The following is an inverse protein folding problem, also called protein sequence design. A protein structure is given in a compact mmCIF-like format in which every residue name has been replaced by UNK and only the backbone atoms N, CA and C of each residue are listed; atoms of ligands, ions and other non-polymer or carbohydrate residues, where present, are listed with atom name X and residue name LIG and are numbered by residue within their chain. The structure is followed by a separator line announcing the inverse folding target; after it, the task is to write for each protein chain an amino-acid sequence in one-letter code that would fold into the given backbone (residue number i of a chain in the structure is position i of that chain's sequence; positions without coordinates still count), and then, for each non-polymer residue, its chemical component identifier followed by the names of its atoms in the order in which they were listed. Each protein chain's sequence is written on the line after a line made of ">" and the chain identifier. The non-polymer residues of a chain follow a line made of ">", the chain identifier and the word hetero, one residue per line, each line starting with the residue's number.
data_IF_046368061575
#
_entry.id   IF_046368061575
#
_cell.length_a   1.000
_cell.length_b   1.000
_cell.length_c   1.000
_cell.angle_alpha   90.00
_cell.angle_beta   90.00
_cell.angle_gamma   90.00
#
_symmetry.space_group_name_H-M   'P 1'
#
loop_
_entity.id
_entity.type
_entity.pdbx_description
1 polymer ?
#
# COMPACT_ATOMS: atom_id res chain seq x y z
N UNK A 1 40.53 -52.25 31.32
CA UNK A 1 40.01 -50.81 31.50
C UNK A 1 38.96 -50.30 32.18
N UNK A 2 38.34 -49.40 32.60
CA UNK A 2 36.99 -48.84 32.83
C UNK A 2 36.79 -47.77 31.94
N UNK A 3 36.04 -48.06 31.19
CA UNK A 3 35.99 -47.17 29.88
C UNK A 3 34.75 -46.25 31.12
N UNK A 4 34.94 -45.02 30.30
CA UNK A 4 34.37 -43.98 31.03
C UNK A 4 33.44 -42.91 29.75
N UNK A 5 32.52 -42.68 29.66
CA UNK A 5 31.84 -41.85 28.82
C UNK A 5 31.48 -40.58 29.08
N UNK A 6 31.63 -39.57 28.26
CA UNK A 6 31.48 -37.98 28.68
C UNK A 6 30.32 -37.43 27.78
N UNK A 7 29.14 -37.07 27.78
CA UNK A 7 28.16 -35.95 27.02
C UNK A 7 29.03 -34.71 26.78
N UNK A 8 28.76 -34.48 25.94
CA UNK A 8 29.59 -32.52 25.33
C UNK A 8 27.73 -32.50 24.77
N UNK A 9 27.36 -31.51 25.35
CA UNK A 9 26.43 -30.15 24.73
C UNK A 9 26.42 -29.81 23.74
N UNK A 10 26.34 -29.59 22.50
CA UNK A 10 26.73 -28.18 21.53
C UNK A 10 25.18 -27.30 21.03
N UNK A 11 24.96 -26.33 21.36
CA UNK A 11 24.26 -25.33 20.94
C UNK A 11 24.38 -24.55 19.86
N UNK A 12 23.44 -25.01 18.48
CA UNK A 12 23.36 -23.96 17.40
C UNK A 12 22.60 -22.95 17.21
N UNK A 13 23.05 -21.71 17.23
CA UNK A 13 21.79 -20.80 16.51
C UNK A 13 21.91 -20.20 15.02
N UNK A 14 20.93 -20.30 15.02
CA UNK A 14 20.53 -19.79 13.73
C UNK A 14 20.21 -18.25 13.49
N UNK A 15 20.64 -17.54 12.73
CA UNK A 15 20.37 -16.25 12.33
C UNK A 15 19.32 -15.89 12.00
N UNK A 16 18.36 -14.55 12.66
CA UNK A 16 17.19 -14.40 12.11
C UNK A 16 16.94 -14.06 10.70
N UNK A 17 18.19 -13.41 10.03
CA UNK A 17 18.29 -13.29 8.89
C UNK A 17 18.64 -14.41 7.67
N UNK A 18 18.85 -15.44 7.87
CA UNK A 18 18.91 -16.75 7.98
C UNK A 18 17.76 -16.92 6.48
N UNK A 19 18.17 -17.44 5.27
CA UNK A 19 17.23 -18.05 4.45
C UNK A 19 17.41 -19.64 4.71
N UNK A 20 16.20 -19.80 4.09
CA UNK A 20 15.48 -21.62 3.57
C UNK A 20 16.36 -21.96 2.99
N UNK A 21 16.54 -23.66 3.33
CA UNK A 21 17.68 -24.37 2.73
C UNK A 21 19.09 -24.07 2.62
N UNK A 22 19.72 -23.27 3.54
CA UNK A 22 21.39 -22.46 4.04
C UNK A 22 21.49 -23.71 4.62
N UNK A 23 22.77 -23.84 4.55
CA UNK A 23 23.37 -25.60 5.12
C UNK A 23 25.08 -24.99 5.62
N UNK A 24 25.09 -25.66 7.13
CA UNK A 24 26.33 -25.65 7.51
C UNK A 24 26.62 -27.25 7.89
N UNK A 25 27.96 -27.26 7.58
CA UNK A 25 28.16 -29.01 8.27
C UNK A 25 28.97 -28.45 9.29
N UNK A 26 28.70 -29.46 10.82
CA UNK A 26 29.60 -29.10 11.64
C UNK A 26 30.46 -29.90 12.19
N UNK A 27 31.58 -29.77 12.01
CA UNK A 27 32.62 -31.53 12.40
C UNK A 27 33.10 -31.20 13.42
N UNK A 28 33.34 -32.43 14.43
CA UNK A 28 33.51 -32.43 15.55
C UNK A 28 34.75 -33.58 15.60
N UNK A 29 35.68 -33.04 16.04
CA UNK A 29 37.18 -34.11 16.45
C UNK A 29 36.99 -34.53 17.88
N UNK A 30 37.75 -35.23 18.37
CA UNK A 30 38.04 -35.56 19.09
C UNK A 30 39.49 -36.32 19.51
N UNK A 31 40.23 -35.44 19.81
CA UNK A 31 41.98 -35.78 20.16
C UNK A 31 42.71 -36.63 21.47
N UNK A 32 43.32 -37.23 21.86
CA UNK A 32 43.80 -37.59 23.08
C UNK A 32 44.47 -36.38 23.48
N UNK A 33 44.51 -35.88 24.59
CA UNK A 33 45.31 -34.58 25.36
C UNK A 33 46.76 -35.16 25.43
N UNK A 34 47.69 -36.11 25.55
CA UNK A 34 48.46 -37.15 25.68
C UNK A 34 49.29 -36.58 24.53
N UNK A 35 48.71 -36.01 23.25
CA UNK A 35 48.88 -36.12 22.27
C UNK A 35 48.74 -37.88 21.62
N UNK A 36 49.01 -38.06 20.20
CA UNK A 36 48.61 -39.17 19.39
C UNK A 36 47.86 -38.82 18.28
N UNK A 37 47.47 -40.25 17.12
CA UNK A 37 47.43 -39.83 15.83
C UNK A 37 45.81 -40.08 15.44
N UNK A 38 45.06 -41.22 17.12
CA UNK A 38 44.07 -41.17 16.78
C UNK A 38 43.09 -40.11 17.12
N UNK A 39 42.28 -40.02 16.13
CA UNK A 39 41.41 -39.19 16.35
C UNK A 39 40.09 -39.89 15.79
N UNK A 40 38.90 -39.57 16.09
CA UNK A 40 37.11 -40.11 15.86
C UNK A 40 37.03 -38.30 15.48
N UNK A 41 36.14 -38.65 14.28
CA UNK A 41 34.95 -37.16 14.09
C UNK A 41 33.73 -37.61 14.11
N UNK A 42 33.07 -36.27 14.17
CA UNK A 42 31.30 -36.80 13.73
C UNK A 42 30.94 -35.57 13.10
N UNK A 43 30.12 -35.57 11.99
CA UNK A 43 29.39 -34.48 11.42
C UNK A 43 28.26 -34.36 11.42
N UNK A 44 27.82 -33.30 11.63
CA UNK A 44 26.28 -32.51 12.10
C UNK A 44 25.84 -31.61 10.80
N UNK A 45 25.12 -32.37 10.30
CA UNK A 45 24.34 -31.32 9.46
C UNK A 45 23.28 -30.48 9.75
N UNK A 46 23.04 -29.24 9.62
CA UNK A 46 21.81 -27.91 10.33
C UNK A 46 21.77 -27.43 8.64
N UNK A 47 19.91 -27.36 8.76
CA UNK A 47 19.38 -27.06 7.49
C UNK A 47 18.68 -25.57 7.80
N UNK A 48 18.76 -24.88 7.44
CA UNK A 48 17.23 -23.71 8.10
C UNK A 48 16.22 -24.07 7.38
N UNK A 49 15.07 -24.62 8.00
CA UNK A 49 13.81 -24.62 8.00
C UNK A 49 12.98 -23.12 7.23
N UNK A 50 12.24 -23.91 6.25
CA UNK A 50 11.32 -22.81 5.75
C UNK A 50 10.56 -22.12 6.98
N UNK A 51 10.17 -20.61 6.49
CA UNK A 51 9.29 -19.93 7.27
C UNK A 51 8.89 -19.21 6.36
N UNK A 52 7.23 -19.22 6.09
CA UNK A 52 6.23 -18.72 5.41
C UNK A 52 5.41 -17.17 6.33
N UNK A 53 5.50 -16.43 5.50
CA UNK A 53 4.90 -15.13 6.52
C UNK A 53 4.36 -13.88 4.96
N UNK A 54 2.92 -13.46 5.67
CA UNK A 54 2.42 -12.48 4.81
C UNK A 54 1.75 -11.83 5.32
N UNK A 55 2.31 -10.67 4.83
CA UNK A 55 1.57 -9.30 5.47
C UNK A 55 1.22 -8.35 4.25
N UNK A 56 0.00 -7.75 4.27
CA UNK A 56 -0.46 -6.91 3.45
C UNK A 56 -0.11 -5.64 3.89
N UNK A 57 -0.58 -4.08 2.92
CA UNK A 57 -0.27 -2.73 3.75
C UNK A 57 -0.94 -2.35 2.07
N UNK A 58 -1.88 -1.35 2.39
CA UNK A 58 -3.06 -0.67 1.31
C UNK A 58 -3.17 0.75 1.74
N UNK A 59 -1.91 1.40 1.15
CA UNK A 59 -1.75 2.81 1.31
C UNK A 59 -3.06 3.87 0.66
N UNK A 60 -4.15 3.17 -0.09
CA UNK A 60 -5.15 3.94 -0.37
C UNK A 60 -5.65 2.68 -0.86
N UNK A 61 -6.93 2.88 0.02
CA UNK A 61 -8.65 1.72 -0.20
C UNK A 61 -9.72 2.67 -0.84
N UNK A 62 -9.83 4.11 -1.02
CA UNK A 62 -10.95 5.30 -1.60
C UNK A 62 -10.13 5.50 -2.80
N UNK A 63 -10.78 5.46 -4.12
CA UNK A 63 -10.70 6.18 -5.38
C UNK A 63 -11.90 6.47 -6.15
N UNK A 64 -11.42 7.48 -6.90
CA UNK A 64 -12.46 8.16 -7.57
C UNK A 64 -12.02 8.13 -8.75
N UNK A 65 -13.24 7.73 -9.76
CA UNK A 65 -12.73 8.81 -11.42
C UNK A 65 -13.76 8.72 -12.22
N UNK A 66 -13.47 8.53 -13.51
CA UNK A 66 -14.58 9.05 -14.48
C UNK A 66 -15.27 7.91 -15.07
N UNK A 67 -16.18 7.92 -16.17
CA UNK A 67 -16.86 6.74 -16.87
C UNK A 67 -15.53 7.21 -17.85
N UNK A 68 -15.06 5.50 -18.11
CA UNK A 68 -14.51 5.19 -19.34
C UNK A 68 -12.33 5.16 -18.32
N UNK A 69 -12.37 5.22 -17.34
CA UNK A 69 -10.94 5.70 -16.94
C UNK A 69 -11.65 4.55 -16.31
N UNK A 70 -9.78 3.75 -15.31
CA UNK A 70 -9.02 2.84 -14.88
C UNK A 70 -8.37 3.70 -13.44
N UNK A 71 -8.82 3.15 -12.21
CA UNK A 71 -8.60 3.96 -10.81
C UNK A 71 -7.38 2.89 -10.08
N UNK A 72 -6.05 3.18 -9.89
CA UNK A 72 -5.54 2.23 -9.42
C UNK A 72 -5.12 1.92 -7.99
N UNK A 73 -5.46 0.88 -7.06
CA UNK A 73 -5.37 0.57 -5.32
C UNK A 73 -4.34 0.02 -5.47
N UNK A 74 -2.89 0.96 -4.42
CA UNK A 74 -1.98 0.02 -4.41
C UNK A 74 -2.25 -1.10 -3.10
N UNK A 75 -1.40 -2.08 -3.42
CA UNK A 75 -1.02 -3.47 -2.11
C UNK A 75 -0.04 -3.58 -2.37
N UNK A 76 0.87 -2.93 -0.86
CA UNK A 76 2.54 -4.05 -0.71
C UNK A 76 1.82 -5.23 -0.42
N UNK A 77 2.43 -6.45 -1.03
CA UNK A 77 3.13 -7.52 -0.35
C UNK A 77 3.88 -7.55 0.48
N UNK A 78 4.21 -7.94 1.63
CA UNK A 78 4.82 -8.35 2.78
C UNK A 78 5.21 -9.38 2.99
N UNK A 79 6.51 -10.04 2.49
CA UNK A 79 7.08 -11.40 2.94
C UNK A 79 8.22 -11.41 4.02
N UNK A 80 7.39 -11.90 4.99
CA UNK A 80 8.04 -11.57 6.21
C UNK A 80 9.37 -13.21 6.43
N UNK A 81 8.91 -13.71 5.63
CA UNK A 81 9.38 -15.18 5.91
C UNK A 81 11.21 -14.63 4.95
N UNK A 82 11.40 -16.37 5.41
CA UNK A 82 12.53 -16.67 5.03
C UNK A 82 12.88 -17.20 3.85
N UNK A 83 11.88 -17.61 3.32
CA UNK A 83 11.97 -18.11 1.80
C UNK A 83 11.15 -17.32 0.56
N UNK A 84 11.72 -17.11 -0.71
CA UNK A 84 10.91 -17.00 -1.52
C UNK A 84 9.42 -17.73 -1.37
N UNK A 85 8.41 -16.25 -1.64
CA UNK A 85 6.77 -17.25 -1.54
C UNK A 85 6.20 -16.99 -2.77
N UNK A 86 5.21 -17.58 -3.27
CA UNK A 86 4.26 -17.36 -4.52
C UNK A 86 2.94 -16.69 -4.06
N UNK A 87 2.82 -15.43 -4.36
CA UNK A 87 1.41 -14.54 -3.91
C UNK A 87 0.18 -14.77 -4.69
N UNK A 88 -0.63 -15.61 -4.68
CA UNK A 88 -1.95 -15.41 -5.77
C UNK A 88 -3.31 -14.01 -4.61
N UNK A 89 -3.50 -13.14 -5.62
CA UNK A 89 -4.64 -12.35 -5.73
C UNK A 89 -5.77 -12.62 -6.71
N UNK A 90 -6.97 -12.25 -5.83
CA UNK A 90 -8.27 -12.89 -6.51
C UNK A 90 -9.05 -11.63 -5.76
N UNK A 91 -9.95 -11.13 -6.76
CA UNK A 91 -11.05 -9.99 -5.72
C UNK A 91 -12.93 -11.43 -5.42
N UNK A 92 -12.76 -11.64 -4.33
CA UNK A 92 -13.82 -12.28 -4.00
C UNK A 92 -15.07 -12.27 -3.70
N UNK A 93 -15.18 -10.45 -3.42
CA UNK A 93 -16.71 -10.05 -3.32
C UNK A 93 -16.30 -8.51 -4.05
N UNK A 94 -17.58 -8.46 -4.54
CA UNK A 94 -17.74 -7.20 -5.22
C UNK A 94 -19.19 -6.66 -5.44
N UNK A 95 -19.79 -5.77 -4.91
CA UNK A 95 -21.12 -5.53 -5.14
C UNK A 95 -21.39 -5.37 -6.36
N UNK A 96 -22.70 -5.90 -6.52
CA UNK A 96 -23.31 -6.25 -7.80
C UNK A 96 -23.65 -5.44 -8.77
N UNK A 97 -24.15 -4.14 -8.50
CA UNK A 97 -24.42 -2.99 -9.45
C UNK A 97 -23.61 -2.23 -8.84
N UNK A 98 -23.16 -1.10 -9.42
CA UNK A 98 -22.42 -1.76 -10.75
C UNK A 98 -21.70 -2.52 -10.97
N UNK A 99 -20.93 -3.63 -11.94
CA UNK A 99 -19.71 -4.54 -11.69
C UNK A 99 -18.56 -4.01 -12.68
N UNK A 100 -18.02 -3.28 -11.89
CA UNK A 100 -16.90 -2.93 -13.14
C UNK A 100 -15.93 -4.00 -13.07
N UNK A 101 -15.09 -4.45 -14.58
CA UNK A 101 -14.42 -5.27 -14.24
C UNK A 101 -12.46 -4.40 -13.82
N UNK A 102 -12.23 -5.76 -13.52
CA UNK A 102 -11.02 -5.30 -12.37
C UNK A 102 -9.75 -6.54 -12.77
N UNK A 103 -8.92 -6.19 -12.69
CA UNK A 103 -7.42 -6.81 -12.82
C UNK A 103 -6.27 -6.32 -11.85
N UNK A 104 -5.33 -7.10 -12.29
CA UNK A 104 -4.02 -6.83 -11.00
C UNK A 104 -2.78 -6.58 -12.17
N UNK A 105 -2.43 -5.87 -11.83
CA UNK A 105 -1.06 -5.43 -12.66
C UNK A 105 0.23 -5.14 -11.61
N UNK A 106 1.34 -5.12 -12.05
CA UNK A 106 2.74 -5.56 -11.52
C UNK A 106 2.52 -3.75 -11.49
N UNK A 107 3.84 -3.22 -11.02
CA UNK A 107 4.47 -1.67 -11.57
C UNK A 107 4.69 -1.44 -12.99
N UNK A 108 5.34 -2.23 -13.74
CA UNK A 108 4.95 -1.91 -14.97
C UNK A 108 4.10 -1.90 -15.81
N UNK A 109 2.25 -2.26 -14.89
CA UNK A 109 1.09 -2.15 -15.45
C UNK A 109 0.62 -3.81 -16.33
N UNK A 110 1.86 -4.66 -16.18
CA UNK A 110 1.67 -6.16 -16.38
C UNK A 110 0.35 -6.69 -16.09
N UNK A 111 -0.49 -7.34 -16.39
CA UNK A 111 -1.23 -7.98 -15.87
C UNK A 111 -0.99 -9.41 -15.18
N UNK A 112 -0.93 -9.86 -14.35
CA UNK A 112 -1.24 -11.39 -13.25
C UNK A 112 -1.84 -11.87 -12.43
N UNK A 113 -1.96 -12.60 -11.78
CA UNK A 113 -2.75 -13.15 -10.97
C UNK A 113 -2.47 -14.07 -9.70
N UNK A 114 -0.52 -14.23 -10.51
CA UNK A 114 0.39 -14.98 -9.12
C UNK A 114 1.68 -13.95 -9.10
N UNK A 115 2.42 -13.57 -8.69
CA UNK A 115 3.71 -13.08 -8.32
C UNK A 115 4.43 -13.73 -7.38
N UNK A 116 5.90 -13.52 -7.45
CA UNK A 116 7.13 -14.11 -6.63
C UNK A 116 7.38 -12.83 -5.66
N UNK A 117 7.31 -13.29 -4.37
CA UNK A 117 7.51 -11.70 -3.32
C UNK A 117 8.93 -12.77 -2.85
N UNK A 118 10.18 -11.77 -2.80
CA UNK A 118 11.68 -12.65 -2.44
C UNK A 118 11.57 -12.49 -0.42
N UNK A 119 12.40 -13.68 -0.52
CA UNK A 119 12.21 -13.03 1.41
C UNK A 119 12.31 -11.61 2.07
N UNK A 120 11.76 -11.44 3.08
CA UNK A 120 12.13 -10.22 3.77
C UNK A 120 11.89 -8.95 2.96
N UNK A 121 11.33 -8.95 1.96
CA UNK A 121 11.16 -8.06 0.77
C UNK A 121 9.46 -7.57 0.78
N UNK A 122 9.22 -6.37 0.56
CA UNK A 122 7.60 -5.89 0.04
C UNK A 122 8.12 -5.97 -1.45
N UNK A 123 6.81 -5.63 -2.21
CA UNK A 123 6.65 -5.89 -3.80
C UNK A 123 5.03 -5.26 -3.60
N UNK A 124 4.95 -4.40 -4.29
CA UNK A 124 4.28 -2.90 -4.87
C UNK A 124 3.47 -4.35 -5.77
N UNK A 125 2.35 -3.62 -5.74
CA UNK A 125 1.12 -4.33 -7.25
C UNK A 125 -0.05 -3.19 -6.80
N UNK A 126 -0.85 -3.25 -7.63
CA UNK A 126 -2.10 -2.85 -7.97
C UNK A 126 -3.64 -3.68 -8.50
N UNK A 127 -4.11 -3.31 -7.68
CA UNK A 127 -5.71 -3.57 -8.07
C UNK A 127 -6.23 -2.54 -8.91
N UNK A 128 -6.59 -2.91 -10.20
CA UNK A 128 -7.12 -1.95 -11.52
C UNK A 128 -8.49 -2.28 -10.99
N UNK A 129 -9.45 -0.94 -11.48
CA UNK A 129 -10.57 -0.95 -11.27
C UNK A 129 -11.14 0.11 -12.56
N UNK A 130 -11.46 -0.66 -13.64
CA UNK A 130 -12.38 -0.08 -15.38
C UNK A 130 -13.37 0.42 -14.77
N UNK A 131 -13.59 2.11 -14.20
CA UNK A 131 -15.08 2.50 -13.89
C UNK A 131 -15.71 3.07 -15.24
N UNK A 132 -16.89 2.03 -15.40
CA UNK A 132 -17.83 2.16 -16.16
C UNK A 132 -19.20 2.40 -15.79
N UNK A 133 -20.27 3.68 -16.04
CA UNK A 133 -21.30 3.88 -15.35
C UNK A 133 -22.15 5.36 -16.07
N UNK A 134 -23.28 5.31 -15.62
CA UNK A 134 -23.84 6.43 -16.75
C UNK A 134 -24.59 7.50 -15.12
N UNK A 135 -24.37 7.25 -13.89
CA UNK A 135 -25.26 7.55 -13.39
C UNK A 135 -24.35 8.58 -11.88
N UNK A 136 -24.45 9.65 -11.37
CA UNK A 136 -23.08 9.87 -10.61
C UNK A 136 -23.06 9.38 -9.51
N UNK A 137 -22.07 9.08 -8.82
CA UNK A 137 -21.63 8.76 -7.51
C UNK A 137 -21.93 6.84 -6.98
N UNK A 138 -22.25 6.26 -8.28
CA UNK A 138 -21.72 4.56 -8.46
C UNK A 138 -20.68 4.25 -8.06
N UNK A 139 -21.26 3.49 -7.04
CA UNK A 139 -19.52 3.00 -6.36
C UNK A 139 -19.73 1.52 -6.43
N UNK A 140 -18.64 0.76 -6.44
CA UNK A 140 -18.19 -0.59 -6.58
C UNK A 140 -16.94 -0.51 -4.89
N UNK A 141 -17.98 -1.42 -3.99
CA UNK A 141 -17.01 -1.80 -3.05
C UNK A 141 -16.48 -3.22 -3.45
N UNK A 142 -15.23 -3.50 -3.05
CA UNK A 142 -14.64 -5.12 -3.32
C UNK A 142 -13.88 -5.77 -2.39
N UNK A 143 -13.46 -7.07 -2.11
CA UNK A 143 -12.85 -7.54 -1.10
C UNK A 143 -11.94 -8.37 -2.14
N UNK A 144 -10.75 -8.13 -1.87
CA UNK A 144 -9.36 -8.67 -2.57
C UNK A 144 -8.70 -9.71 -1.15
N UNK A 145 -8.52 -10.79 -1.79
CA UNK A 145 -8.04 -12.09 -0.87
C UNK A 145 -6.78 -11.87 -1.86
N UNK A 146 -5.50 -12.02 -0.81
CA UNK A 146 -4.46 -11.99 -1.26
C UNK A 146 -4.12 -13.87 -0.08
N UNK A 147 -3.30 -14.56 -0.81
CA UNK A 147 -3.01 -15.75 -0.31
C UNK A 147 -1.47 -16.12 -1.31
N UNK A 148 -0.82 -16.44 0.08
CA UNK A 148 0.50 -17.53 0.23
C UNK A 148 -0.03 -18.70 -0.63
N UNK A 149 0.99 -19.08 -1.61
CA UNK A 149 0.41 -20.67 -2.20
C UNK A 149 1.35 -21.77 -1.70
N UNK A 150 2.78 -21.02 -1.38
CA UNK A 150 3.80 -22.35 -0.79
C UNK A 150 3.82 -22.22 0.39
N UNK A 151 2.83 -21.59 1.44
CA UNK A 151 2.52 -21.94 2.71
C UNK A 151 1.63 -22.59 2.98
N UNK A 152 1.70 -24.21 3.85
CA UNK A 152 0.77 -24.74 3.90
C UNK A 152 -0.07 -24.75 4.91
N UNK A 153 -0.25 -23.81 5.49
CA UNK A 153 -1.06 -23.54 6.71
C UNK A 153 -1.90 -22.83 6.21
N UNK A 154 -3.12 -23.58 6.32
CA UNK A 154 -4.49 -23.11 5.81
C UNK A 154 -5.29 -23.32 7.18
N UNK A 155 -4.61 -23.15 7.82
CA UNK A 155 -5.51 -23.11 9.44
C UNK A 155 -5.71 -21.36 9.65
N UNK A 156 -6.80 -21.35 10.57
CA UNK A 156 -7.37 -19.57 11.40
C UNK A 156 -6.97 -20.40 12.54
N UNK A 157 -5.77 -19.94 13.14
CA UNK A 157 -5.06 -20.29 14.43
C UNK A 157 -5.35 -18.69 15.34
N UNK A 158 -5.66 -17.65 14.91
CA UNK A 158 -6.09 -16.29 15.40
C UNK A 158 -7.58 -16.10 15.77
N UNK A 159 -8.02 -17.16 14.85
CA UNK A 159 -9.57 -17.14 14.92
C UNK A 159 -10.43 -15.87 14.70
N UNK A 160 -9.94 -14.94 13.55
CA UNK A 160 -10.05 -14.09 12.73
C UNK A 160 -11.71 -14.33 11.92
N UNK A 161 -11.34 -15.66 11.35
CA UNK A 161 -12.32 -16.33 9.84
C UNK A 161 -11.00 -16.59 8.99
N UNK A 162 -9.88 -16.17 8.82
CA UNK A 162 -9.39 -16.30 7.85
C UNK A 162 -7.73 -17.28 8.01
N UNK A 163 -7.77 -17.92 7.11
CA UNK A 163 -6.59 -18.82 7.03
C UNK A 163 -5.56 -17.67 7.05
N UNK A 164 -4.32 -17.97 8.12
CA UNK A 164 -3.11 -17.42 8.63
C UNK A 164 -2.19 -17.08 7.37
N UNK A 165 -2.52 -17.99 6.12
CA UNK A 165 -1.72 -18.33 4.72
C UNK A 165 -2.57 -17.17 3.88
N UNK A 166 -3.50 -16.28 4.68
CA UNK A 166 -4.39 -15.38 3.34
C UNK A 166 -4.24 -13.77 4.47
N UNK A 167 -4.83 -13.09 3.41
CA UNK A 167 -5.13 -11.42 3.99
C UNK A 167 -5.86 -11.32 3.41
N UNK A 168 -7.00 -10.17 3.50
CA UNK A 168 -8.14 -9.75 2.74
C UNK A 168 -8.18 -8.10 3.35
N UNK A 169 -8.37 -7.28 2.26
CA UNK A 169 -8.93 -6.03 2.66
C UNK A 169 -9.79 -4.99 1.56
N UNK A 170 -10.24 -4.48 1.79
CA UNK A 170 -11.54 -3.95 1.18
C UNK A 170 -11.09 -2.59 0.68
N UNK A 171 -11.51 -2.33 -0.50
CA UNK A 171 -11.45 -1.18 -1.27
C UNK A 171 -12.60 -0.45 -1.94
N UNK A 172 -12.62 0.42 -1.77
CA UNK A 172 -14.32 1.52 -2.71
C UNK A 172 -13.68 2.59 -3.63
N UNK A 173 -14.33 1.89 -4.95
CA UNK A 173 -13.81 2.81 -6.28
C UNK A 173 -15.44 3.58 -6.46
N UNK A 174 -15.30 4.97 -6.95
CA UNK A 174 -16.57 6.11 -6.80
C UNK A 174 -16.28 6.12 -8.35
N UNK A 175 -17.66 6.26 -8.78
CA UNK A 175 -17.71 7.33 -9.89
C UNK A 175 -17.99 8.65 -10.04
N UNK A 176 -17.30 9.73 -10.11
CA UNK A 176 -17.76 10.83 -10.32
C UNK A 176 -17.38 11.67 -11.67
N UNK A 177 -18.02 12.44 -12.54
CA UNK A 177 -18.34 12.72 -13.57
C UNK A 177 -17.53 14.57 -13.38
N UNK A 178 -17.87 14.42 -12.05
CA UNK A 178 -17.94 16.56 -11.62
C UNK A 178 -16.89 16.46 -11.98
N UNK A 179 -16.40 17.71 -12.74
CA UNK A 179 -15.44 18.89 -12.91
C UNK A 179 -15.62 20.00 -11.66
N UNK A 180 -14.97 19.65 -10.65
CA UNK A 180 -14.72 21.08 -9.80
C UNK A 180 -13.78 22.02 -10.38
N UNK A 181 -14.33 22.93 -10.85
CA UNK A 181 -13.39 24.26 -11.06
C UNK A 181 -13.92 25.32 -11.00
N UNK A 182 -13.01 26.42 -10.63
CA UNK A 182 -13.65 28.17 -10.88
C UNK A 182 -12.43 28.86 -10.98
N UNK A 183 -12.87 29.92 -11.93
CA UNK A 183 -12.28 31.12 -12.54
C UNK A 183 -12.56 31.92 -11.31
N UNK A 184 -11.20 32.87 -11.16
CA UNK A 184 -11.45 34.28 -10.08
C UNK A 184 -11.02 35.12 -10.91
N UNK A 185 -11.66 36.28 -10.93
CA UNK A 185 -10.82 37.64 -11.68
C UNK A 185 -11.18 39.28 -10.84
N UNK A 186 -10.69 39.86 -11.59
CA UNK A 186 -11.15 40.93 -10.48
C UNK A 186 -12.51 41.74 -11.74
N UNK A 187 -13.22 42.41 -10.88
CA UNK A 187 -14.59 42.59 -11.51
C UNK A 187 -14.28 43.77 -12.55
N UNK A 188 -15.09 43.89 -13.93
CA UNK A 188 -15.13 44.52 -14.96
C UNK A 188 -13.97 44.18 -16.02
N UNK A 189 -13.11 43.10 -15.51
CA UNK A 189 -11.94 42.59 -16.64
C UNK A 189 -12.10 41.28 -16.93
N UNK A 190 -12.26 40.72 -18.37
CA UNK A 190 -12.61 39.30 -19.08
C UNK A 190 -11.41 38.76 -18.44
N UNK A 191 -10.37 39.31 -18.78
CA UNK A 191 -9.07 38.61 -18.11
C UNK A 191 -8.13 38.64 -17.13
N UNK A 192 -7.90 39.84 -16.40
CA UNK A 192 -7.69 40.64 -15.70
C UNK A 192 -7.63 39.49 -14.03
N UNK A 193 -6.02 38.90 -13.60
CA UNK A 193 -5.87 38.03 -12.79
C UNK A 193 -4.80 38.82 -11.95
N UNK A 194 -4.47 40.21 -11.58
CA UNK A 194 -4.15 41.22 -11.07
C UNK A 194 -4.11 41.94 -11.36
N UNK A 195 -4.06 43.26 -10.72
CA UNK A 195 -4.24 44.81 -10.55
C UNK A 195 -3.78 45.21 -9.34
N UNK A 196 -3.73 46.62 -9.43
CA UNK A 196 -3.14 47.59 -8.05
C UNK A 196 -3.96 48.86 -7.85
N UNK A 197 -3.89 49.18 -6.87
CA UNK A 197 -5.04 49.99 -6.05
C UNK A 197 -4.14 51.22 -5.63
N UNK A 198 -4.04 52.21 -5.80
CA UNK A 198 -2.93 53.35 -4.89
C UNK A 198 -4.33 54.01 -3.88
N UNK A 199 -3.89 53.98 -2.60
CA UNK A 199 -4.92 54.49 -1.49
C UNK A 199 -4.30 55.79 -0.07
N UNK A 200 -4.27 56.84 -0.53
CA UNK A 200 -3.85 57.54 0.48
C UNK A 200 -4.24 56.82 2.37
N UNK A 201 -3.20 57.57 2.99
CA UNK A 201 -3.69 57.17 4.50
C UNK A 201 -5.25 57.13 4.86
N UNK A 202 -5.86 56.08 5.31
CA UNK A 202 -7.15 55.98 5.84
C UNK A 202 -8.22 55.73 4.25
N UNK A 203 -7.36 56.07 2.98
CA UNK A 203 -8.36 55.44 2.00
C UNK A 203 -9.04 54.32 2.40
N UNK A 204 -10.74 53.92 1.72
CA UNK A 204 -10.88 52.41 1.16
C UNK A 204 -11.34 52.18 -0.10
N UNK A 205 -11.37 51.13 -0.21
CA UNK A 205 -11.43 51.05 -1.62
C UNK A 205 -12.65 49.55 -1.40
N UNK A 206 -13.69 49.60 -2.01
CA UNK A 206 -14.06 48.10 -2.40
C UNK A 206 -13.53 47.73 -3.68
N UNK A 207 -13.11 46.38 -3.52
CA UNK A 207 -12.64 45.62 -5.05
C UNK A 207 -14.02 44.22 -5.20
N UNK A 208 -14.45 44.67 -6.21
CA UNK A 208 -15.35 43.60 -6.51
C UNK A 208 -13.80 42.26 -7.38
N UNK A 209 -14.99 41.00 -7.03
CA UNK A 209 -14.35 39.76 -7.35
C UNK A 209 -15.17 39.14 -8.03
N UNK A 210 -15.17 38.44 -9.03
CA UNK A 210 -15.80 37.79 -10.21
C UNK A 210 -15.54 36.31 -9.90
N UNK A 211 -16.50 35.52 -9.47
CA UNK A 211 -16.14 34.38 -9.30
C UNK A 211 -17.25 33.43 -10.05
N UNK A 212 -16.95 32.38 -10.89
CA UNK A 212 -17.25 31.63 -12.00
C UNK A 212 -17.29 30.39 -11.35
N UNK A 213 -18.14 29.31 -11.10
CA UNK A 213 -18.37 27.84 -11.63
C UNK A 213 -18.08 27.84 -13.03
N UNK A 214 -16.56 27.32 -13.19
CA UNK A 214 -16.59 26.29 -14.44
C UNK A 214 -16.83 25.32 -14.58
N UNK A 215 -17.09 24.58 -13.44
CA UNK A 215 -17.27 23.01 -13.32
C UNK A 215 -18.61 22.43 -13.80
N UNK A 216 -18.40 21.45 -13.59
CA UNK A 216 -20.20 20.73 -13.98
C UNK A 216 -21.28 20.25 -12.69
N UNK A 217 -20.59 20.08 -11.40
CA UNK A 217 -20.88 20.09 -10.05
C UNK A 217 -21.35 21.46 -9.50
N UNK A 218 -22.45 21.80 -8.53
CA UNK A 218 -22.55 22.39 -7.81
C UNK A 218 -21.50 22.57 -6.71
N UNK A 219 -21.02 23.81 -6.07
CA UNK A 219 -19.70 23.81 -5.29
C UNK A 219 -19.71 25.40 -4.74
N UNK A 220 -18.79 25.16 -3.35
CA UNK A 220 -18.94 26.26 -2.48
C UNK A 220 -17.49 26.77 -2.80
N UNK A 221 -17.58 27.86 -2.86
CA UNK A 221 -16.35 28.86 -3.17
C UNK A 221 -15.78 29.62 -1.65
N UNK A 222 -15.08 28.55 -1.71
CA UNK A 222 -14.01 29.21 -0.27
C UNK A 222 -12.68 30.14 -0.54
N UNK A 223 -13.13 31.56 0.04
CA UNK A 223 -12.28 32.63 -0.16
C UNK A 223 -10.82 32.71 0.69
N UNK A 224 -9.81 32.60 0.61
CA UNK A 224 -8.36 32.76 1.18
C UNK A 224 -7.86 34.06 0.57
N UNK A 225 -7.96 35.29 2.00
CA UNK A 225 -7.04 36.33 1.54
C UNK A 225 -5.83 36.24 2.42
N UNK A 226 -4.82 36.50 1.92
CA UNK A 226 -3.36 36.35 1.93
C UNK A 226 -2.73 37.80 1.81
N UNK A 227 -1.63 37.79 2.40
CA UNK A 227 -0.30 38.67 2.54
C UNK A 227 -0.94 39.98 3.10
N UNK A 228 -1.92 39.95 4.05
CA UNK A 228 -2.58 41.38 4.98
C UNK A 228 -1.63 41.78 6.02
N UNK A 229 -0.29 41.22 6.08
CA UNK A 229 0.48 41.76 7.39
C UNK A 229 0.36 43.19 7.55
N UNK A 230 -0.26 43.95 8.78
CA UNK A 230 -0.35 45.32 8.99
C UNK A 230 -1.08 46.62 8.34
N UNK A 231 -1.62 46.21 7.09
CA UNK A 231 -1.95 46.94 6.01
C UNK A 231 -3.78 46.99 5.75
N UNK A 232 -4.41 46.07 5.90
CA UNK A 232 -5.92 45.98 5.77
C UNK A 232 -6.82 44.89 6.93
N UNK A 233 -8.12 45.51 6.96
CA UNK A 233 -9.22 44.23 7.63
C UNK A 233 -9.96 44.07 6.85
N UNK A 234 -10.12 42.72 6.81
CA UNK A 234 -11.01 41.97 5.95
C UNK A 234 -12.44 41.43 6.06
N UNK A 235 -13.19 41.91 5.22
CA UNK A 235 -14.73 41.39 4.95
C UNK A 235 -14.96 40.49 4.35
N UNK A 236 -15.42 38.94 4.34
CA UNK A 236 -15.72 38.17 3.41
C UNK A 236 -17.21 37.35 3.15
N UNK A 237 -17.75 37.20 2.56
CA UNK A 237 -18.97 36.54 2.11
C UNK A 237 -18.84 35.28 1.53
N UNK A 238 -19.68 34.10 2.25
CA UNK A 238 -19.46 32.98 0.90
C UNK A 238 -20.97 33.16 0.43
N UNK A 239 -19.95 32.39 -0.94
CA UNK A 239 -21.65 32.02 -2.09
C UNK A 239 -22.01 30.65 -1.91
N UNK A 240 -22.88 30.16 -2.30
CA UNK A 240 -23.57 28.68 -3.12
C UNK A 240 -23.45 29.26 -4.53
N UNK A 241 -22.73 28.47 -5.53
CA UNK A 241 -22.62 28.56 -6.87
C UNK A 241 -22.72 27.50 -8.13
#
# INVERSE_FOLDING_TARGET
>A
GNEKSATVGVTVRVPTNALATEEIELIFSVLPSSGGTAYDTVSLRVTVAAIHGLEIDTPATDQTGRSGTEVRFPIDLINEGNVRDTIGLSVVSQTASPRWDTSFENEEGMPFTEIEVEPQSTTTVYLVVSIDGEEELENSRLTVRVRNKDDPNSQDKDGDGIPDNQRQAEFLAVLSDRNFSMDLRLENTDTATSGSVVLPPNGQQTLGMWVRNTGDGNDDAVFTLGGLEGIATRSMVAYNL
#
